data_IF_791905497096
#
_entry.id   IF_791905497096
#
_cell.length_a   1.000
_cell.length_b   1.000
_cell.length_c   1.000
_cell.angle_alpha   90.00
_cell.angle_beta   90.00
_cell.angle_gamma   90.00
#
_symmetry.space_group_name_H-M   'P 1'
#
loop_
_entity.id
_entity.type
_entity.pdbx_description
1 polymer ?
#
# COMPACT_ATOMS: atom_id res chain seq x y z
N UNK A 1 -21.81 2.11 17.95
CA UNK A 1 -21.00 2.00 16.75
C UNK A 1 -19.85 2.54 16.74
N UNK A 2 -18.65 2.35 16.71
CA UNK A 2 -17.58 2.99 16.33
C UNK A 2 -17.57 4.08 14.57
N UNK A 3 -17.90 5.44 14.61
CA UNK A 3 -17.52 6.07 13.16
C UNK A 3 -16.17 6.22 13.04
N UNK A 4 -14.94 5.64 12.32
CA UNK A 4 -13.76 5.67 11.92
C UNK A 4 -13.60 6.78 11.44
N UNK A 5 -12.53 7.82 11.49
CA UNK A 5 -12.24 8.65 10.56
C UNK A 5 -11.55 8.03 9.36
N UNK A 6 -11.32 9.06 8.19
CA UNK A 6 -10.45 8.50 7.51
C UNK A 6 -8.60 8.52 7.66
N UNK A 7 -8.40 9.30 8.55
CA UNK A 7 -7.02 9.92 9.40
C UNK A 7 -6.75 8.46 9.93
N UNK A 8 -7.69 8.05 10.71
CA UNK A 8 -7.64 6.60 11.83
C UNK A 8 -7.66 5.55 10.70
N UNK A 9 -8.56 5.38 9.76
CA UNK A 9 -8.56 3.84 8.89
C UNK A 9 -6.91 4.47 7.94
N UNK A 10 -6.56 5.47 7.78
CA UNK A 10 -5.14 5.37 7.26
C UNK A 10 -3.97 5.07 8.00
N UNK A 11 -3.86 5.10 9.59
CA UNK A 11 -3.18 5.01 10.50
C UNK A 11 -3.39 3.46 11.23
N UNK A 12 -4.58 2.97 10.58
CA UNK A 12 -4.85 1.41 10.74
C UNK A 12 -4.39 0.78 9.66
N UNK A 13 -4.30 1.04 8.39
CA UNK A 13 -3.75 0.49 7.05
C UNK A 13 -1.90 0.99 7.31
N UNK A 14 -1.28 1.93 7.78
CA UNK A 14 -0.23 2.22 7.88
C UNK A 14 0.47 1.17 9.14
N UNK A 15 -0.48 0.58 10.15
CA UNK A 15 -0.18 -0.01 11.20
C UNK A 15 0.01 -1.54 10.68
N UNK A 16 -0.89 -1.68 9.49
CA UNK A 16 -1.13 -3.44 9.22
C UNK A 16 0.01 -3.48 8.21
N UNK A 17 -0.05 -2.60 7.34
CA UNK A 17 1.45 -2.72 6.28
C UNK A 17 2.71 -2.59 7.16
N UNK A 18 2.91 -1.99 8.33
CA UNK A 18 4.20 -2.24 9.33
C UNK A 18 4.12 -4.04 9.69
N UNK A 19 2.79 -4.66 10.50
CA UNK A 19 2.50 -5.51 10.55
C UNK A 19 3.22 -6.90 9.63
N UNK A 20 2.53 -6.18 8.78
CA UNK A 20 3.08 -7.64 7.42
C UNK A 20 4.44 -7.25 7.07
N UNK A 21 5.46 -6.48 7.09
CA UNK A 21 6.41 -6.17 6.83
C UNK A 21 7.64 -7.23 7.60
N UNK A 22 6.70 -6.97 9.13
CA UNK A 22 7.72 -7.93 10.00
C UNK A 22 7.74 -9.11 10.15
N UNK A 23 6.60 -9.49 9.20
CA UNK A 23 6.26 -10.98 8.57
C UNK A 23 7.01 -11.22 7.07
N UNK A 24 6.71 -10.22 6.58
CA UNK A 24 7.78 -10.37 5.23
C UNK A 24 9.21 -10.55 5.44
N UNK A 25 9.67 -10.06 6.86
CA UNK A 25 11.30 -10.11 7.52
C UNK A 25 11.03 -11.56 7.69
N UNK A 26 10.29 -11.62 8.69
CA UNK A 26 10.38 -13.42 9.18
C UNK A 26 10.66 -14.26 7.91
N UNK A 27 10.39 -13.86 7.36
CA UNK A 27 10.15 -15.30 6.04
C UNK A 27 10.79 -15.14 5.10
N UNK A 28 11.63 -14.02 5.06
CA UNK A 28 12.76 -13.75 4.31
C UNK A 28 14.25 -14.11 4.89
N UNK A 29 14.02 -13.99 6.43
CA UNK A 29 15.33 -14.99 7.24
C UNK A 29 15.07 -16.15 7.43
N UNK A 30 13.71 -17.17 7.05
CA UNK A 30 13.61 -18.30 6.83
C UNK A 30 13.85 -18.97 6.01
N UNK A 31 13.88 -18.08 4.29
CA UNK A 31 13.99 -18.75 2.90
C UNK A 31 14.51 -17.40 2.33
N UNK A 32 15.65 -16.99 2.20
CA UNK A 32 16.20 -16.13 0.87
C UNK A 32 16.02 -16.26 -0.69
N UNK A 33 15.47 -14.85 -0.84
CA UNK A 33 14.54 -15.00 -1.74
C UNK A 33 13.05 -15.26 -1.78
N UNK A 34 12.73 -14.98 -0.69
CA UNK A 34 10.80 -14.79 -0.45
C UNK A 34 10.71 -14.02 -1.02
N UNK A 35 10.88 -12.24 -0.73
CA UNK A 35 10.63 -10.87 -1.35
C UNK A 35 10.36 -11.04 -3.08
N UNK A 36 11.41 -11.56 -3.68
CA UNK A 36 11.32 -11.85 -4.84
C UNK A 36 9.96 -12.40 -5.32
N UNK A 37 9.59 -13.53 -4.75
CA UNK A 37 8.06 -14.15 -5.03
C UNK A 37 7.03 -13.67 -4.03
N UNK A 38 7.17 -12.68 -3.64
CA UNK A 38 5.96 -11.95 -3.07
C UNK A 38 5.91 -10.89 -3.96
N UNK A 39 6.62 -9.81 -4.37
CA UNK A 39 6.55 -8.72 -5.67
C UNK A 39 5.71 -8.69 -6.35
N UNK A 40 5.73 -10.16 -7.37
CA UNK A 40 4.43 -10.03 -8.03
C UNK A 40 3.45 -10.59 -7.76
N UNK A 41 3.44 -11.41 -6.95
CA UNK A 41 1.67 -11.47 -5.78
C UNK A 41 1.05 -10.21 -5.49
N UNK A 42 1.75 -9.65 -4.49
CA UNK A 42 1.43 -7.90 -4.14
C UNK A 42 1.38 -7.30 -4.98
N UNK A 43 1.77 -7.40 -6.57
CA UNK A 43 1.46 -6.19 -7.49
C UNK A 43 0.24 -6.77 -8.08
N UNK A 44 -0.19 -8.08 -7.98
CA UNK A 44 -1.27 -8.58 -8.46
C UNK A 44 -2.43 -8.58 -7.74
N UNK A 45 -1.93 -8.44 -6.53
CA UNK A 45 -3.04 -7.50 -5.33
C UNK A 45 -3.52 -6.40 -4.92
N UNK A 46 -2.74 -5.42 -5.73
CA UNK A 46 -2.91 -4.16 -5.41
C UNK A 46 -2.92 -3.68 -6.82
N UNK A 47 -3.26 -4.16 -7.95
CA UNK A 47 -3.37 -4.30 -9.37
C UNK A 47 -3.18 -3.62 -10.15
N UNK A 48 -1.60 -3.04 -9.74
CA UNK A 48 -0.37 -1.84 -10.50
C UNK A 48 -0.03 -2.09 -12.02
N UNK A 49 0.19 -3.52 -12.52
CA UNK A 49 0.35 -3.97 -13.76
C UNK A 49 -0.74 -4.05 -14.82
N UNK A 50 -2.04 -3.63 -13.83
CA UNK A 50 -3.49 -3.31 -15.23
C UNK A 50 -4.14 -1.94 -15.20
N UNK A 51 -2.59 -1.21 -16.39
CA UNK A 51 -3.07 -0.11 -16.80
C UNK A 51 -4.81 0.69 -17.36
N UNK A 52 -5.40 0.00 -17.18
CA UNK A 52 -7.03 0.50 -17.42
C UNK A 52 -7.85 0.01 -16.19
N UNK A 53 -7.26 -0.30 -14.97
CA UNK A 53 -7.85 -0.45 -13.89
C UNK A 53 -8.05 0.82 -12.85
N UNK A 54 -8.93 1.50 -12.91
CA UNK A 54 -9.17 2.08 -11.83
C UNK A 54 -8.94 2.20 -10.50
N UNK A 55 -8.24 3.28 -9.61
CA UNK A 55 -7.98 1.71 -8.02
C UNK A 55 -8.86 1.90 -7.68
N UNK A 56 -9.05 0.66 -6.69
CA UNK A 56 -10.27 0.83 -5.88
C UNK A 56 -9.88 0.82 -4.78
N UNK A 57 -10.80 0.96 -3.57
CA UNK A 57 -10.51 0.87 -2.25
C UNK A 57 -10.16 -0.83 -1.35
N UNK A 58 -10.56 -1.96 -2.51
CA UNK A 58 -10.46 -3.08 -2.58
C UNK A 58 -8.87 -3.56 -2.93
N UNK A 59 -8.71 -2.57 -3.60
CA UNK A 59 -6.94 -2.99 -4.17
C UNK A 59 -6.10 -2.03 -3.39
N UNK A 60 -6.35 -0.62 -2.74
CA UNK A 60 -5.95 0.26 -1.44
C UNK A 60 -4.81 -0.77 -0.53
N UNK A 61 -5.30 -1.43 0.33
CA UNK A 61 -3.98 -2.40 1.17
C UNK A 61 -3.22 -2.68 0.44
N UNK A 62 -3.24 -3.24 -0.44
CA UNK A 62 -2.00 -3.70 -1.01
C UNK A 62 -0.97 -2.92 -2.01
N UNK A 63 -1.67 -1.72 -2.28
CA UNK A 63 -1.05 -0.36 -2.61
C UNK A 63 0.03 0.04 -1.28
N UNK A 64 -0.78 0.20 -0.38
CA UNK A 64 0.02 0.53 1.07
C UNK A 64 1.19 -0.24 1.17
N UNK A 65 1.10 -1.71 1.43
CA UNK A 65 1.62 -2.51 1.67
C UNK A 65 3.17 -2.71 0.82
N UNK A 66 2.53 -2.14 -0.49
CA UNK A 66 3.30 -2.28 -2.02
C UNK A 66 4.48 -1.14 -1.98
N UNK A 67 4.06 -0.02 -0.96
CA UNK A 67 4.85 1.21 -1.09
C UNK A 67 5.89 1.14 0.09
N UNK A 68 4.92 0.53 1.15
CA UNK A 68 6.06 0.16 2.66
C UNK A 68 7.43 -1.15 2.06
N UNK A 69 7.06 -1.58 0.83
CA UNK A 69 8.47 -2.42 0.64
C UNK A 69 9.28 -2.13 -0.55
N UNK A 70 9.38 -0.58 -0.60
CA UNK A 70 10.11 0.29 -1.17
C UNK A 70 11.17 1.26 -0.31
N UNK A 71 12.36 2.01 -0.15
CA UNK A 71 12.75 3.02 0.51
C UNK A 71 12.03 3.51 1.63
N UNK A 72 11.33 4.39 0.91
CA UNK A 72 10.70 5.48 1.89
C UNK A 72 8.97 5.27 1.85
N UNK A 73 8.70 4.26 3.15
CA UNK A 73 7.41 3.91 3.49
C UNK A 73 6.30 5.32 3.83
N UNK A 74 5.03 5.38 3.07
CA UNK A 74 3.95 6.52 3.43
C UNK A 74 4.09 6.57 4.95
N UNK A 75 3.15 7.74 5.37
CA UNK A 75 3.11 7.72 6.62
C UNK A 75 1.58 7.48 6.59
N UNK A 76 1.18 8.24 7.94
CA UNK A 76 -0.74 7.96 7.53
C UNK A 76 -1.28 9.45 7.14
N UNK A 77 -0.71 10.15 6.67
CA UNK A 77 -0.79 11.94 6.20
C UNK A 77 -1.01 11.47 4.66
N UNK A 78 -0.17 10.72 4.33
CA UNK A 78 -0.05 10.85 2.66
C UNK A 78 -1.12 9.37 2.69
N UNK A 79 -1.46 8.52 3.25
CA UNK A 79 -2.29 7.48 2.96
C UNK A 79 -4.19 7.57 3.42
N UNK A 80 -3.67 8.31 4.22
CA UNK A 80 -4.75 9.38 4.11
C UNK A 80 -5.85 10.07 2.95
N UNK A 81 -4.60 10.92 2.50
CA UNK A 81 -5.15 11.66 0.77
C UNK A 81 -5.46 10.64 0.09
N UNK A 82 -4.87 9.94 0.06
CA UNK A 82 -4.84 9.05 -1.30
C UNK A 82 -6.15 8.26 -1.23
N UNK A 83 -6.23 7.85 0.91
CA UNK A 83 -7.94 7.28 0.49
C UNK A 83 -9.24 8.49 0.16
N UNK A 84 -8.98 9.57 0.52
CA UNK A 84 -9.91 10.58 0.10
C UNK A 84 -10.11 10.52 -0.78
N UNK A 85 -9.06 10.79 -2.00
CA UNK A 85 -8.84 10.79 -3.12
C UNK A 85 -9.78 9.73 -3.82
N UNK A 86 -9.27 8.53 -3.29
CA UNK A 86 -10.34 7.18 -3.44
C UNK A 86 -12.02 6.99 -3.11
N UNK A 87 -12.58 7.56 -1.93
CA UNK A 87 -13.35 7.97 -1.55
C UNK A 87 -14.23 8.95 -2.43
N UNK A 88 -13.75 9.91 -2.80
CA UNK A 88 -14.38 11.25 -3.57
C UNK A 88 -14.05 10.42 -5.60
N UNK A 89 -13.82 9.24 -5.58
CA UNK A 89 -13.49 8.95 -6.96
C UNK A 89 -12.64 9.67 -7.66
N UNK A 90 -11.67 10.80 -6.98
CA UNK A 90 -10.80 11.90 -8.01
C UNK A 90 -9.67 10.41 -8.25
N UNK A 91 -9.33 10.87 -9.79
CA UNK A 91 -7.77 10.46 -10.55
C UNK A 91 -7.07 10.83 -9.11
N UNK A 92 -6.32 9.67 -8.42
CA UNK A 92 -4.82 9.95 -7.89
C UNK A 92 -4.33 10.45 -8.64
N UNK A 93 -3.91 11.55 -8.42
CA UNK A 93 -2.37 11.72 -9.27
C UNK A 93 -1.41 10.82 -9.21
N UNK A 94 -0.57 10.25 -9.75
CA UNK A 94 0.59 9.21 -9.60
C UNK A 94 1.88 10.84 -8.95
N UNK A 95 1.94 10.12 -7.49
CA UNK A 95 3.00 11.01 -7.17
C UNK A 95 4.37 10.70 -7.67
N UNK A 96 4.90 11.70 -8.30
CA UNK A 96 6.21 11.80 -9.25
C UNK A 96 7.37 11.20 -8.02
N UNK A 97 8.41 10.56 -8.11
CA UNK A 97 9.39 10.41 -7.45
C UNK A 97 11.14 9.76 -8.26
N UNK A 98 11.20 10.39 -9.00
CA UNK A 98 12.70 9.74 -9.19
C UNK A 98 13.27 10.17 -10.46
N UNK A 99 13.70 11.30 -10.72
CA UNK A 99 14.69 11.18 -11.81
C UNK A 99 16.10 11.54 -11.04
N UNK A 100 17.22 11.13 -11.37
CA UNK A 100 17.77 11.86 -12.15
C UNK A 100 17.85 11.93 -13.99
#
# INVERSE_FOLDING_TARGET
MANLTTQQVAELLVGIARAQQAIVEAAESQKAGFRAHLAPALQTAARTRNTGHTPTLADFPARVLLAHQGRNPPDAAQVARELEALLAQEPVAASAGGAP
#
